data_IF_826672190118
#
_entry.id   IF_826672190118
#
_cell.length_a   1.000
_cell.length_b   1.000
_cell.length_c   1.000
_cell.angle_alpha   90.00
_cell.angle_beta   90.00
_cell.angle_gamma   90.00
#
_symmetry.space_group_name_H-M   'P 1'
#
loop_
_entity.id
_entity.type
_entity.pdbx_description
1 polymer ?
#
# COMPACT_ATOMS: atom_id res chain seq x y z
N UNK A 1 -4.16 -21.01 6.40
CA UNK A 1 -4.46 -20.24 5.93
C UNK A 1 -4.86 -19.95 4.32
N UNK A 2 -6.14 -18.72 4.34
CA UNK A 2 -6.40 -18.34 3.30
C UNK A 2 -6.50 -16.92 3.09
N UNK A 3 -5.80 -16.08 2.25
CA UNK A 3 -5.85 -15.13 1.79
C UNK A 3 -6.50 -14.29 0.64
N UNK A 4 -7.32 -13.68 0.86
CA UNK A 4 -8.47 -13.02 -0.18
C UNK A 4 -8.24 -11.59 -0.26
N UNK A 5 -8.20 -11.03 -1.19
CA UNK A 5 -7.90 -9.34 -1.30
C UNK A 5 -9.31 -8.98 -2.04
N UNK A 6 -9.90 -7.63 -1.67
CA UNK A 6 -11.38 -7.14 -2.05
C UNK A 6 -10.86 -5.85 -1.97
N UNK A 7 -11.74 -5.32 -3.24
CA UNK A 7 -11.58 -3.65 -3.09
C UNK A 7 -12.70 -3.31 -2.31
N UNK A 8 -12.26 -2.88 -1.41
CA UNK A 8 -13.67 -2.00 -0.53
C UNK A 8 -12.91 -1.12 0.35
N UNK A 9 -13.97 -0.11 0.68
CA UNK A 9 -13.44 0.96 1.46
C UNK A 9 -14.03 0.97 2.87
N UNK A 10 -15.24 0.31 3.45
CA UNK A 10 -16.35 -0.56 4.25
C UNK A 10 -16.76 -1.63 4.01
N UNK A 11 -17.05 -2.93 4.99
CA UNK A 11 -17.45 -3.70 5.15
C UNK A 11 -19.25 -3.48 4.62
N UNK A 12 -19.57 -2.82 4.90
CA UNK A 12 -21.25 -2.63 4.58
C UNK A 12 -21.62 -2.18 3.18
N UNK A 13 -20.51 -1.73 2.70
CA UNK A 13 -20.54 -0.86 1.29
C UNK A 13 -20.33 -2.09 0.56
N UNK A 14 -19.64 -3.23 1.03
CA UNK A 14 -19.27 -4.32 -0.01
C UNK A 14 -20.09 -5.71 -0.23
N UNK A 15 -20.93 -5.88 -0.95
CA UNK A 15 -21.15 -7.08 -1.27
C UNK A 15 -20.39 -8.57 -1.15
N UNK A 16 -19.39 -8.51 -1.83
CA UNK A 16 -18.27 -9.65 -1.97
C UNK A 16 -17.48 -9.38 -0.67
N UNK A 17 -17.65 -8.51 0.13
CA UNK A 17 -16.75 -8.36 1.24
C UNK A 17 -18.05 -9.71 2.37
N UNK A 18 -18.87 -8.89 2.73
CA UNK A 18 -20.24 -9.35 3.22
C UNK A 18 -20.27 -11.15 2.64
N UNK A 19 -20.28 -11.42 1.58
CA UNK A 19 -20.52 -12.73 0.91
C UNK A 19 -19.76 -13.38 1.76
N UNK A 20 -18.01 -13.22 1.63
CA UNK A 20 -17.24 -13.63 2.31
C UNK A 20 -16.88 -13.95 3.49
N UNK A 21 -17.16 -13.04 4.60
CA UNK A 21 -17.43 -12.88 5.43
C UNK A 21 -18.99 -14.08 6.37
N UNK A 22 -19.55 -14.09 5.28
CA UNK A 22 -21.05 -15.29 6.08
C UNK A 22 -20.75 -16.54 5.64
N UNK A 23 -19.64 -17.14 4.45
CA UNK A 23 -19.19 -18.38 3.82
C UNK A 23 -18.05 -18.82 4.64
N UNK A 24 -17.20 -17.83 5.36
CA UNK A 24 -15.90 -18.63 5.80
C UNK A 24 -16.30 -18.61 7.71
N UNK A 25 -16.35 -19.84 7.74
CA UNK A 25 -16.99 -20.55 9.21
C UNK A 25 -15.84 -20.00 10.66
N UNK A 26 -14.70 -19.31 10.43
CA UNK A 26 -13.82 -19.17 11.08
C UNK A 26 -13.24 -17.49 11.54
N UNK A 27 -12.37 -17.64 12.54
CA UNK A 27 -12.18 -16.31 12.97
C UNK A 27 -11.04 -15.71 11.15
N UNK A 28 -11.56 -14.23 11.38
CA UNK A 28 -11.07 -13.38 10.16
C UNK A 28 -10.11 -12.27 10.55
N UNK A 29 -8.94 -12.32 10.19
CA UNK A 29 -7.88 -10.97 10.40
C UNK A 29 -8.33 -9.82 9.22
N UNK A 30 -8.58 -8.77 9.22
CA UNK A 30 -8.50 -7.59 7.95
C UNK A 30 -7.17 -6.97 7.86
N UNK A 31 -6.21 -6.75 6.66
CA UNK A 31 -5.68 -6.17 6.55
C UNK A 31 -5.96 -5.19 5.47
N UNK A 32 -5.78 -3.77 5.80
CA UNK A 32 -6.55 -2.62 5.21
C UNK A 32 -4.94 -2.09 4.62
N UNK A 33 -5.22 -1.77 2.90
CA UNK A 33 -3.79 -1.71 2.27
C UNK A 33 -4.53 -0.03 1.91
N UNK A 34 -4.02 0.55 2.21
CA UNK A 34 -4.09 1.94 1.58
C UNK A 34 -3.53 3.33 1.84
N UNK A 35 -3.90 4.67 1.77
CA UNK A 35 -3.10 6.10 2.33
C UNK A 35 -3.42 6.12 3.73
N UNK A 36 -2.54 6.67 4.22
CA UNK A 36 -2.45 7.22 5.55
C UNK A 36 -4.03 8.04 6.23
N UNK A 37 -5.14 7.30 6.01
CA UNK A 37 -6.47 7.41 6.35
C UNK A 37 -6.83 7.44 7.58
N UNK A 38 -7.79 8.45 8.83
CA UNK A 38 -8.00 8.55 9.81
C UNK A 38 -9.37 7.61 9.53
N UNK A 39 -9.71 7.22 8.72
CA UNK A 39 -11.01 6.43 8.58
C UNK A 39 -10.99 5.43 8.91
N UNK A 40 -11.78 5.05 10.05
CA UNK A 40 -11.77 3.31 10.75
C UNK A 40 -12.84 2.91 10.49
N UNK A 41 -12.40 1.43 10.29
CA UNK A 41 -13.61 0.57 9.49
C UNK A 41 -14.25 0.04 10.65
N UNK A 42 -15.61 0.46 10.19
CA UNK A 42 -16.74 0.18 10.71
C UNK A 42 -17.24 -1.30 10.67
N UNK A 43 -17.13 -1.91 11.75
CA UNK A 43 -17.34 -3.54 11.92
C UNK A 43 -18.73 -3.74 12.22
N UNK A 44 -19.75 -4.30 11.08
CA UNK A 44 -20.96 -4.86 11.48
C UNK A 44 -21.35 -5.39 12.81
N UNK A 45 -22.45 -5.52 13.27
CA UNK A 45 -22.68 -6.14 14.44
C UNK A 45 -22.55 -8.15 14.34
N UNK A 46 -23.12 -7.93 13.24
CA UNK A 46 -22.94 -9.48 12.37
C UNK A 46 -21.78 -10.22 12.88
N UNK A 47 -20.28 -9.28 12.35
CA UNK A 47 -19.02 -9.70 12.54
C UNK A 47 -18.18 -9.70 13.37
N UNK A 48 -18.62 -8.79 14.46
CA UNK A 48 -17.84 -8.35 15.80
C UNK A 48 -16.87 -9.60 16.13
N UNK A 49 -17.74 -10.71 16.33
CA UNK A 49 -17.41 -11.93 17.28
C UNK A 49 -15.92 -12.56 16.19
N UNK A 50 -16.54 -12.60 14.58
CA UNK A 50 -15.48 -13.03 14.08
C UNK A 50 -14.24 -12.09 13.30
N UNK A 51 -14.03 -10.76 13.18
CA UNK A 51 -13.24 -10.39 13.02
C UNK A 51 -12.21 -9.34 13.54
N UNK A 52 -11.39 -10.36 14.43
CA UNK A 52 -10.23 -10.49 15.59
C UNK A 52 -9.19 -9.96 15.75
N UNK A 53 -8.71 -9.07 14.15
CA UNK A 53 -7.83 -8.52 13.87
C UNK A 53 -7.91 -7.26 13.24
N UNK A 54 -7.97 -6.08 12.90
CA UNK A 54 -7.32 -5.09 12.08
C UNK A 54 -6.28 -4.65 11.85
N UNK A 55 -5.47 -4.63 11.08
CA UNK A 55 -4.52 -3.96 10.52
C UNK A 55 -4.25 -3.07 9.35
N UNK A 56 -3.80 -2.44 9.56
CA UNK A 56 -3.88 -1.10 8.64
C UNK A 56 -2.30 -0.72 8.04
N UNK A 57 -2.09 -0.98 6.53
CA UNK A 57 -1.10 -0.80 6.29
C UNK A 57 -0.81 0.69 4.99
N UNK A 58 0.19 1.69 5.53
CA UNK A 58 0.37 2.63 4.62
C UNK A 58 0.93 2.37 3.24
N UNK A 59 0.16 3.26 2.31
CA UNK A 59 0.72 3.44 1.25
C UNK A 59 1.46 4.62 0.48
N UNK A 60 1.49 5.80 1.43
CA UNK A 60 1.41 6.95 1.27
C UNK A 60 2.19 7.49 2.90
N UNK A 61 3.64 7.86 1.53
CA UNK A 61 4.22 8.71 0.86
C UNK A 61 4.56 7.43 -0.08
N UNK A 62 4.89 5.77 0.42
CA UNK A 62 5.41 4.94 0.01
C UNK A 62 5.24 4.70 -1.51
N UNK A 63 4.39 4.72 -1.87
CA UNK A 63 4.41 4.11 -3.63
C UNK A 63 5.26 4.61 -4.34
N UNK A 64 5.23 5.98 -4.31
CA UNK A 64 6.10 7.24 -5.28
C UNK A 64 7.40 6.96 -4.45
N UNK A 65 7.75 6.39 -3.27
CA UNK A 65 9.20 6.53 -2.57
C UNK A 65 9.50 5.13 -3.25
N UNK A 66 8.58 3.74 -3.45
CA UNK A 66 9.12 2.78 -4.36
C UNK A 66 9.63 2.40 -5.82
N UNK A 67 9.26 3.99 -6.59
CA UNK A 67 9.65 3.94 -7.65
C UNK A 67 11.12 4.84 -7.90
N UNK A 68 10.96 5.86 -6.95
CA UNK A 68 12.21 6.70 -6.72
C UNK A 68 13.18 6.03 -6.42
N UNK A 69 13.20 4.59 -5.29
CA UNK A 69 14.69 3.83 -4.80
C UNK A 69 14.76 3.12 -6.14
N UNK A 70 13.82 2.66 -6.58
CA UNK A 70 13.91 1.54 -7.63
C UNK A 70 14.69 1.88 -8.96
N UNK A 71 14.35 3.72 -9.31
CA UNK A 71 15.17 4.36 -10.61
C UNK A 71 16.91 4.61 -9.60
N UNK A 72 17.12 4.25 -8.09
CA UNK A 72 18.09 4.80 -7.69
C UNK A 72 18.56 6.03 -7.78
N UNK A 73 17.21 6.28 -7.38
CA UNK A 73 17.15 8.16 -7.33
C UNK A 73 16.89 8.63 -5.59
N UNK A 74 16.87 8.33 -4.85
CA UNK A 74 16.77 8.10 -3.04
C UNK A 74 17.57 9.15 -3.15
N UNK A 75 19.01 8.91 -3.37
CA UNK A 75 19.65 10.49 -2.82
C UNK A 75 19.52 11.64 -3.80
N UNK A 76 19.03 11.93 -4.67
CA UNK A 76 18.44 12.73 -5.46
C UNK A 76 17.30 13.59 -5.17
N UNK A 77 16.39 12.74 -4.59
CA UNK A 77 15.76 12.85 -3.95
C UNK A 77 15.44 13.83 -2.64
N UNK A 78 16.42 12.94 -1.45
CA UNK A 78 17.03 13.25 -0.44
C UNK A 78 17.19 15.11 -0.27
N UNK A 79 17.99 15.09 -1.26
CA UNK A 79 18.55 16.86 -1.15
C UNK A 79 17.49 18.18 -1.91
N UNK A 80 16.33 17.47 -2.39
CA UNK A 80 15.31 18.44 -2.21
C UNK A 80 13.92 17.83 -1.60
N UNK A 81 13.94 16.89 -0.83
CA UNK A 81 12.66 16.67 -0.08
C UNK A 81 12.16 17.53 0.84
N UNK A 82 12.38 18.56 1.75
CA UNK A 82 12.32 19.48 2.01
C UNK A 82 11.13 20.72 1.20
N UNK A 83 11.51 20.72 -0.36
CA UNK A 83 10.97 21.64 -0.77
C UNK A 83 9.81 20.60 -2.27
N UNK A 84 10.52 19.34 -2.65
CA UNK A 84 9.66 18.85 -3.57
C UNK A 84 8.55 17.17 -2.81
N UNK A 85 7.18 17.17 -2.77
CA UNK A 85 6.66 16.27 -2.67
C UNK A 85 7.43 14.70 -3.12
N UNK A 86 7.12 13.45 -2.67
CA UNK A 86 7.86 12.33 -3.78
C UNK A 86 7.02 12.01 -5.38
N UNK A 87 5.10 12.28 -5.16
CA UNK A 87 4.71 12.69 -6.34
C UNK A 87 5.12 13.38 -7.38
N UNK A 88 5.58 15.06 -6.53
CA UNK A 88 6.30 15.89 -7.85
C UNK A 88 7.31 15.33 -8.32
N UNK A 89 8.21 14.59 -7.38
CA UNK A 89 9.62 14.21 -8.05
C UNK A 89 9.75 13.25 -8.67
N UNK A 90 8.37 11.93 -8.97
CA UNK A 90 8.63 11.27 -9.31
C UNK A 90 8.11 11.36 -11.16
N UNK A 91 7.16 12.79 -10.73
CA UNK A 91 6.33 12.85 -12.13
C UNK A 91 7.43 13.75 -13.03
N UNK A 92 8.66 14.04 -12.88
CA UNK A 92 9.51 14.69 -13.07
C UNK A 92 10.79 13.90 -13.92
N UNK A 93 10.65 12.70 -12.98
CA UNK A 93 11.89 11.99 -12.77
C UNK A 93 12.23 10.56 -13.80
N UNK A 94 10.88 9.87 -13.41
CA UNK A 94 10.28 8.75 -13.67
C UNK A 94 9.80 8.23 -14.94
N UNK A 95 10.08 7.56 -15.25
CA UNK A 95 9.58 7.16 -17.03
C UNK A 95 9.84 5.67 -17.62
N UNK A 96 9.36 5.39 -18.04
CA UNK A 96 9.04 3.70 -18.93
C UNK A 96 9.21 3.69 -20.17
N UNK A 97 10.36 4.31 -20.85
CA UNK A 97 10.66 4.59 -22.46
C UNK A 97 9.96 6.27 -22.39
N UNK A 98 9.13 6.10 -22.83
CA UNK A 98 8.70 7.54 -23.31
C UNK A 98 7.64 8.07 -22.69
N UNK A 99 7.01 7.02 -21.71
CA UNK A 99 6.16 7.39 -20.75
C UNK A 99 6.28 8.18 -19.42
N UNK A 100 5.88 9.26 -19.03
CA UNK A 100 6.15 9.75 -17.78
C UNK A 100 5.40 9.07 -16.77
N UNK A 101 5.54 9.05 -15.68
CA UNK A 101 4.88 8.50 -14.12
C UNK A 101 3.65 9.47 -14.32
N UNK A 102 2.50 9.04 -14.06
CA UNK A 102 1.27 9.89 -14.11
C UNK A 102 0.09 9.43 -13.20
N UNK A 103 0.72 8.98 -11.87
CA UNK A 103 -0.02 8.48 -10.69
C UNK A 103 -0.95 7.26 -11.42
N UNK A 104 -1.31 7.03 -11.79
CA UNK A 104 -2.25 5.73 -12.39
C UNK A 104 -1.66 4.19 -11.71
N UNK A 105 -2.66 3.64 -11.37
CA UNK A 105 -2.20 1.66 -11.51
C UNK A 105 -1.94 1.22 -12.62
N UNK A 106 -1.80 1.50 -13.74
CA UNK A 106 -1.73 0.99 -14.79
C UNK A 106 -0.12 1.64 -14.95
N UNK A 107 0.49 2.85 -14.76
CA UNK A 107 1.89 2.66 -14.79
C UNK A 107 2.69 1.94 -13.85
N UNK A 108 2.28 1.65 -12.70
CA UNK A 108 2.70 0.16 -11.27
C UNK A 108 2.73 -0.83 -12.07
N UNK A 109 1.71 -1.27 -12.80
CA UNK A 109 1.46 -2.61 -12.81
C UNK A 109 2.69 -2.92 -14.07
N UNK A 110 3.01 -1.50 -14.95
CA UNK A 110 3.55 -1.70 -16.35
C UNK A 110 4.92 -1.97 -15.61
N UNK A 111 5.12 -0.82 -14.82
CA UNK A 111 6.41 -0.83 -14.24
C UNK A 111 7.45 -1.86 -13.55
N UNK A 112 6.57 -2.65 -12.88
CA UNK A 112 6.72 -3.65 -11.47
C UNK A 112 6.68 -4.82 -12.14
N UNK A 113 5.10 -5.07 -13.18
CA UNK A 113 4.98 -6.30 -13.30
C UNK A 113 5.69 -7.08 -14.14
N UNK A 114 6.63 -6.57 -14.72
CA UNK A 114 7.88 -7.57 -15.47
C UNK A 114 8.62 -8.12 -14.14
N UNK A 115 8.69 -7.28 -13.31
CA UNK A 115 9.76 -7.86 -12.17
C UNK A 115 9.71 -7.78 -11.01
N UNK A 116 8.78 -8.87 -10.15
CA UNK A 116 8.15 -8.65 -8.94
C UNK A 116 9.52 -8.56 -7.72
N UNK A 117 10.42 -8.84 -8.13
CA UNK A 117 11.82 -8.91 -7.14
C UNK A 117 12.06 -7.77 -7.02
N UNK A 118 11.84 -6.59 -7.79
CA UNK A 118 12.26 -5.33 -8.14
C UNK A 118 11.34 -4.50 -7.01
N UNK A 119 10.16 -4.52 -7.01
CA UNK A 119 9.13 -4.25 -6.10
C UNK A 119 9.35 -4.92 -4.51
N UNK A 120 9.45 -6.34 -4.29
CA UNK A 120 10.34 -6.44 -3.06
C UNK A 120 11.00 -5.81 -2.03
N UNK A 121 12.04 -5.49 -3.23
CA UNK A 121 12.85 -5.13 -2.65
C UNK A 121 13.14 -3.60 -2.65
N UNK A 122 12.60 -2.89 -3.23
CA UNK A 122 11.68 -1.33 -2.87
C UNK A 122 11.03 -1.29 -1.70
N UNK A 123 10.09 -2.01 -1.30
CA UNK A 123 9.46 -1.90 -0.27
C UNK A 123 10.38 -2.52 1.36
N UNK A 124 11.00 -3.73 1.22
CA UNK A 124 12.33 -3.45 1.82
C UNK A 124 12.87 -2.16 2.39
N UNK A 125 13.86 -1.73 0.90
CA UNK A 125 14.26 -0.61 1.12
C UNK A 125 13.85 0.53 1.81
N UNK A 126 12.48 0.76 1.41
CA UNK A 126 12.01 2.56 2.25
C UNK A 126 11.62 2.15 3.86
N UNK A 127 11.28 0.80 4.11
CA UNK A 127 11.39 0.75 5.41
C UNK A 127 12.24 0.50 6.57
N UNK A 128 13.81 0.59 5.53
CA UNK A 128 15.12 0.65 6.33
C UNK A 128 15.41 2.21 6.18
N UNK A 129 15.12 2.78 5.22
CA UNK A 129 15.37 4.42 5.13
C UNK A 129 14.48 5.37 5.65
N UNK A 130 13.06 5.44 5.67
CA UNK A 130 11.91 6.10 5.91
C UNK A 130 11.55 5.54 6.97
N UNK A 131 11.37 6.07 8.59
CA UNK A 131 10.76 6.35 10.27
C UNK A 131 9.27 6.99 9.99
N UNK A 132 8.60 7.52 9.03
CA UNK A 132 7.56 8.68 9.17
C UNK A 132 6.51 8.48 9.29
N UNK A 133 6.00 6.82 9.52
CA UNK A 133 5.11 6.39 9.60
C UNK A 133 4.53 6.61 11.48
N UNK A 134 2.70 6.82 10.88
CA UNK A 134 2.39 6.90 12.47
C UNK A 134 2.09 5.58 13.42
N UNK A 135 2.28 5.76 14.09
CA UNK A 135 2.64 4.76 15.66
C UNK A 135 1.71 3.37 15.11
N UNK A 136 0.21 3.68 14.71
CA UNK A 136 -0.89 2.69 14.35
C UNK A 136 -0.58 2.15 12.71
N UNK A 137 0.19 2.66 11.64
CA UNK A 137 0.57 2.70 10.57
C UNK A 137 1.46 1.78 10.34
N UNK A 138 0.90 0.09 9.80
CA UNK A 138 2.42 -0.19 9.34
C UNK A 138 3.13 -0.48 8.09
N UNK A 139 4.48 -0.58 7.61
CA UNK A 139 4.89 -0.42 6.29
C UNK A 139 4.65 -1.89 5.76
N UNK A 140 4.18 -1.40 4.43
CA UNK A 140 3.79 -2.80 3.52
C UNK A 140 4.98 -4.08 3.17
N UNK A 141 6.69 -3.67 3.81
CA UNK A 141 7.74 -4.77 4.57
C UNK A 141 6.95 -5.68 5.14
N UNK A 142 6.70 -5.29 6.46
CA UNK A 142 5.60 -5.64 7.56
C UNK A 142 4.58 -6.76 6.80
N UNK A 143 4.22 -6.70 5.51
CA UNK A 143 3.31 -7.77 4.63
C UNK A 143 4.29 -9.36 3.89
N UNK A 144 5.14 -8.90 4.05
CA UNK A 144 6.25 -9.49 3.02
C UNK A 144 6.77 -10.82 3.94
N UNK A 145 6.01 -11.17 5.15
CA UNK A 145 6.67 -12.33 6.09
C UNK A 145 6.41 -13.37 5.81
#
# INVERSE_FOLDING_TARGET
MRLVSYHARQIKSSAAVKAALNLYPDEVHVLRIGDGQNEKLEIPSAYKDKITLVEKYCTKPELEMLLIISENLADEYEKVKSKTKPKTFAKANIRIGKRRYDNSTAFYEEYFGPDCEKLVDAIKSYKQHNGSHKKNEHYLAELLK
#
